data_IF_887233370176
#
_entry.id   IF_887233370176
#
_cell.length_a   1.000
_cell.length_b   1.000
_cell.length_c   1.000
_cell.angle_alpha   90.00
_cell.angle_beta   90.00
_cell.angle_gamma   90.00
#
_symmetry.space_group_name_H-M   'P 1'
#
loop_
_entity.id
_entity.type
_entity.pdbx_description
1 polymer ?
#
# COMPACT_ATOMS: atom_id res chain seq x y z
N UNK A 1 -4.78 37.71 46.88
CA UNK A 1 -3.95 37.27 45.43
C UNK A 1 -4.04 35.40 45.27
N UNK A 2 -4.34 34.48 44.99
CA UNK A 2 -3.95 33.21 44.93
C UNK A 2 -5.20 32.21 44.12
N UNK A 3 -6.03 32.39 44.39
CA UNK A 3 -6.91 31.58 43.02
C UNK A 3 -6.72 30.75 41.73
N UNK A 4 -6.15 32.59 41.10
CA UNK A 4 -6.26 32.86 39.63
C UNK A 4 -5.21 31.51 38.93
N UNK A 5 -4.13 31.50 39.82
CA UNK A 5 -3.04 30.85 39.13
C UNK A 5 -3.13 29.06 39.56
N UNK A 6 -3.82 28.56 40.38
CA UNK A 6 -4.14 27.51 40.18
C UNK A 6 -4.94 26.82 39.08
N UNK A 7 -5.94 27.32 38.48
CA UNK A 7 -6.97 27.49 37.83
C UNK A 7 -6.38 27.54 36.17
N UNK A 8 -5.12 28.37 36.05
CA UNK A 8 -4.46 28.51 34.91
C UNK A 8 -3.67 27.63 34.36
N UNK A 9 -2.89 26.65 35.68
CA UNK A 9 -1.96 25.80 35.71
C UNK A 9 -2.93 23.65 35.08
N UNK A 10 -4.21 24.28 35.29
CA UNK A 10 -5.05 23.14 35.10
C UNK A 10 -5.19 23.12 33.43
N UNK A 11 -5.35 23.95 33.06
CA UNK A 11 -5.70 24.17 31.39
C UNK A 11 -4.63 24.12 30.74
N UNK A 12 -3.44 24.30 31.02
CA UNK A 12 -2.33 24.01 30.63
C UNK A 12 -1.82 22.88 30.16
N UNK A 13 -2.42 21.63 31.05
CA UNK A 13 -1.73 20.22 30.90
C UNK A 13 -3.13 19.40 30.62
N UNK A 14 -3.92 20.17 29.77
CA UNK A 14 -4.88 19.52 28.65
C UNK A 14 -4.92 19.79 27.62
N UNK A 15 -4.24 20.50 26.77
CA UNK A 15 -3.48 21.00 25.65
C UNK A 15 -2.72 19.72 25.05
N UNK A 16 -1.67 19.65 25.97
CA UNK A 16 -0.85 18.05 25.17
C UNK A 16 -0.75 17.10 24.62
N UNK A 17 -2.18 16.86 24.99
CA UNK A 17 -2.49 15.54 24.69
C UNK A 17 -3.26 14.53 23.34
N UNK A 18 -3.68 16.08 22.50
CA UNK A 18 -4.26 15.59 21.76
C UNK A 18 -3.64 16.19 20.40
N UNK A 19 -2.53 15.27 19.96
CA UNK A 19 -1.87 15.60 18.76
C UNK A 19 -1.65 13.44 18.18
N UNK A 20 -1.98 12.64 19.29
CA UNK A 20 -1.92 11.65 17.96
C UNK A 20 -2.64 11.68 16.66
N UNK A 21 -2.20 11.75 15.91
CA UNK A 21 -2.53 11.80 13.81
C UNK A 21 -2.16 10.23 14.14
N UNK A 22 -3.39 9.65 14.03
CA UNK A 22 -3.42 8.31 13.28
C UNK A 22 -2.51 8.12 12.07
N UNK A 23 -1.74 8.83 10.92
CA UNK A 23 -0.86 8.85 9.72
C UNK A 23 -2.13 7.62 9.41
N UNK A 24 -3.13 7.52 8.26
CA UNK A 24 -3.82 7.06 7.31
C UNK A 24 -2.47 6.45 6.52
N UNK A 25 -3.12 4.85 6.28
CA UNK A 25 -1.77 4.65 4.88
C UNK A 25 -2.42 5.46 3.30
N UNK A 26 -3.83 5.04 3.27
CA UNK A 26 -4.85 5.51 2.35
C UNK A 26 -4.89 7.08 2.69
N UNK A 27 -5.06 7.89 1.77
CA UNK A 27 -5.13 9.36 1.84
C UNK A 27 -6.55 9.18 1.81
N UNK A 28 -7.61 10.57 2.91
CA UNK A 28 -8.74 10.72 2.55
C UNK A 28 -9.34 11.25 1.41
N UNK A 29 -8.59 11.53 0.47
CA UNK A 29 -9.15 11.69 -0.61
C UNK A 29 -9.27 10.64 -1.32
N UNK A 30 -8.48 9.40 -1.25
CA UNK A 30 -8.47 8.34 -2.12
C UNK A 30 -9.73 7.29 -1.46
N UNK A 31 -9.82 7.71 -0.19
CA UNK A 31 -11.20 6.61 0.17
C UNK A 31 -12.29 6.08 -0.57
N UNK A 32 -12.87 7.14 -1.23
CA UNK A 32 -14.56 7.25 -1.60
C UNK A 32 -14.28 6.45 -2.82
N UNK A 33 -12.73 6.32 -3.47
CA UNK A 33 -12.79 5.60 -5.10
C UNK A 33 -12.44 4.15 -4.54
N UNK A 34 -12.00 3.75 -3.28
CA UNK A 34 -11.18 2.42 -3.27
C UNK A 34 -12.41 1.29 -3.49
N UNK A 35 -12.38 0.86 -4.23
CA UNK A 35 -13.53 -0.92 -4.09
C UNK A 35 -13.11 -1.95 -3.04
N UNK A 36 -13.23 -1.70 -1.85
CA UNK A 36 -12.78 -2.72 -0.78
C UNK A 36 -13.49 -4.22 -0.75
N UNK A 37 -14.24 -4.30 -2.01
CA UNK A 37 -15.10 -5.47 -1.90
C UNK A 37 -14.27 -6.34 -2.83
N UNK A 38 -13.39 -5.96 -3.34
CA UNK A 38 -12.27 -6.66 -4.53
C UNK A 38 -11.12 -7.11 -3.72
N UNK A 39 -11.35 -8.66 -4.00
CA UNK A 39 -9.76 -9.04 -2.94
C UNK A 39 -8.68 -9.14 -4.19
N UNK A 40 -7.40 -9.95 -3.23
CA UNK A 40 -6.30 -9.91 -4.24
C UNK A 40 -6.38 -11.24 -5.00
N UNK A 41 -7.04 -12.24 -4.59
CA UNK A 41 -7.15 -13.28 -4.98
C UNK A 41 -8.14 -13.69 -6.20
N UNK A 42 -9.02 -12.48 -6.40
CA UNK A 42 -10.27 -12.07 -7.62
C UNK A 42 -9.31 -11.52 -8.30
N UNK A 43 -8.62 -10.45 -7.67
CA UNK A 43 -7.76 -9.99 -9.50
C UNK A 43 -6.64 -10.95 -10.16
N UNK A 44 -5.68 -12.10 -8.96
CA UNK A 44 -4.86 -13.07 -9.40
C UNK A 44 -6.37 -13.69 -10.31
N UNK A 45 -6.64 -13.89 -10.34
CA UNK A 45 -7.37 -15.10 -11.21
C UNK A 45 -7.59 -14.58 -12.50
N UNK A 46 -8.46 -13.23 -12.50
CA UNK A 46 -8.76 -13.02 -13.56
C UNK A 46 -8.81 -10.75 -13.45
N UNK A 47 -7.63 -10.74 -13.66
CA UNK A 47 -7.13 -9.10 -13.79
C UNK A 47 -7.64 -8.31 -14.64
N UNK A 48 -8.20 -8.61 -15.27
CA UNK A 48 -8.69 -8.04 -16.50
C UNK A 48 -10.70 -7.83 -15.74
N UNK A 49 -11.07 -8.60 -15.50
CA UNK A 49 -12.75 -7.87 -15.00
C UNK A 49 -12.48 -7.09 -14.09
N UNK A 50 -11.44 -6.73 -13.55
CA UNK A 50 -10.92 -5.64 -12.53
C UNK A 50 -10.77 -4.08 -12.67
N UNK A 51 -10.10 -4.40 -13.91
CA UNK A 51 -9.70 -3.18 -15.03
C UNK A 51 -10.16 -2.19 -14.52
N UNK A 52 -9.51 -0.93 -14.15
CA UNK A 52 -10.24 0.65 -13.52
C UNK A 52 -10.70 0.81 -12.21
N UNK A 53 -10.81 -0.72 -11.09
CA UNK A 53 -11.14 -0.55 -9.88
C UNK A 53 -9.98 -0.44 -9.16
N UNK A 54 -10.42 1.17 -7.85
CA UNK A 54 -9.12 1.13 -7.36
C UNK A 54 -9.19 0.31 -6.33
N UNK A 55 -8.14 -0.09 -5.97
CA UNK A 55 -7.73 -0.99 -4.74
C UNK A 55 -6.76 -0.92 -3.76
N UNK A 56 -6.50 -1.45 -2.96
CA UNK A 56 -5.41 -1.61 -1.57
C UNK A 56 -5.01 -2.86 -1.64
N UNK A 57 -3.80 -2.45 -2.29
CA UNK A 57 -2.73 -4.20 -2.03
C UNK A 57 -1.71 -3.68 -1.12
N UNK A 58 -1.47 -4.67 -0.24
CA UNK A 58 0.07 -4.71 0.63
C UNK A 58 0.71 -6.10 0.08
N UNK A 59 1.73 -5.74 0.37
CA UNK A 59 3.13 -6.56 0.18
C UNK A 59 4.30 -6.55 1.09
N UNK A 60 5.36 -6.88 0.28
CA UNK A 60 6.97 -6.92 0.63
C UNK A 60 7.67 -6.79 -1.00
N UNK A 61 8.69 -5.55 -0.85
CA UNK A 61 9.52 -5.43 -1.93
C UNK A 61 9.98 -6.95 -2.67
N UNK A 62 9.96 -7.48 -3.67
CA UNK A 62 10.91 -8.42 -4.07
C UNK A 62 12.02 -7.83 -4.57
N UNK A 63 11.64 -6.71 -6.06
CA UNK A 63 12.47 -5.96 -6.87
C UNK A 63 11.93 -5.19 -7.29
N UNK A 64 12.57 -3.85 -7.64
CA UNK A 64 12.24 -2.58 -8.44
C UNK A 64 13.13 -2.67 -9.58
N UNK A 65 12.86 -2.26 -10.51
CA UNK A 65 13.10 -1.88 -11.99
C UNK A 65 13.06 -0.57 -12.37
N UNK A 66 13.15 0.06 -13.08
CA UNK A 66 12.96 1.43 -14.14
C UNK A 66 12.58 0.82 -15.29
N UNK A 67 11.51 1.56 -16.02
CA UNK A 67 10.88 1.11 -17.05
C UNK A 67 11.19 2.57 -18.12
N UNK A 68 10.75 2.50 -18.84
CA UNK A 68 10.80 3.60 -19.58
C UNK A 68 9.71 4.90 -19.17
N UNK A 69 8.23 3.93 -18.58
CA UNK A 69 7.19 5.10 -18.39
C UNK A 69 7.24 5.36 -16.80
N UNK A 70 8.13 4.60 -16.01
CA UNK A 70 7.69 4.60 -14.84
C UNK A 70 8.61 3.60 -14.37
N UNK A 71 8.81 3.42 -12.72
CA UNK A 71 9.35 2.30 -12.23
C UNK A 71 8.53 1.15 -11.54
N UNK A 72 8.61 -0.06 -12.04
CA UNK A 72 7.76 -1.20 -11.47
C UNK A 72 8.38 -1.65 -10.38
N UNK A 73 7.56 -2.30 -9.70
CA UNK A 73 8.13 -2.86 -8.32
C UNK A 73 7.24 -3.93 -8.13
N UNK A 74 7.95 -4.74 -8.14
CA UNK A 74 7.72 -6.89 -7.46
C UNK A 74 7.19 -6.83 -6.31
N UNK A 75 5.79 -7.06 -5.83
CA UNK A 75 5.91 -6.99 -4.56
C UNK A 75 5.07 -8.85 -4.25
N UNK A 76 5.52 -9.05 -3.55
CA UNK A 76 4.90 -10.35 -2.51
C UNK A 76 4.07 -9.48 -2.04
N UNK A 77 2.82 -10.35 -2.26
CA UNK A 77 1.56 -9.64 -2.02
C UNK A 77 1.19 -10.40 -0.58
N UNK A 78 0.75 -9.19 0.79
CA UNK A 78 0.43 -10.18 1.76
C UNK A 78 -1.23 -9.25 2.24
N UNK A 79 -2.00 -9.85 3.08
CA UNK A 79 -2.48 -9.26 4.15
C UNK A 79 -2.49 -8.46 4.81
N UNK A 80 -3.64 -7.57 5.04
CA UNK A 80 -3.75 -6.01 5.48
C UNK A 80 -3.90 -6.23 6.66
N UNK A 81 -3.53 -5.40 7.78
CA UNK A 81 -3.76 -5.44 9.00
C UNK A 81 -5.04 -4.39 8.78
N UNK A 82 -5.81 -3.80 10.15
CA UNK A 82 -7.17 -3.14 10.44
C UNK A 82 -6.59 -1.87 9.63
N UNK A 83 -5.14 -1.06 9.90
CA UNK A 83 -4.58 0.28 9.37
C UNK A 83 -3.66 -0.37 8.09
N UNK A 84 -4.35 -0.92 7.35
CA UNK A 84 -3.72 -1.37 5.52
C UNK A 84 -2.13 -1.66 5.70
N UNK A 85 -1.82 -2.22 6.74
CA UNK A 85 -0.20 -2.55 6.98
C UNK A 85 -0.11 -3.68 6.80
N UNK A 86 1.23 -4.18 5.80
CA UNK A 86 1.06 -5.32 5.81
C UNK A 86 1.14 -6.21 6.91
N UNK A 87 0.66 -7.90 7.36
CA UNK A 87 0.89 -8.66 8.22
C UNK A 87 1.92 -9.53 7.39
N UNK A 88 3.58 -9.39 8.67
CA UNK A 88 5.05 -9.52 7.97
C UNK A 88 4.95 -11.39 8.14
N UNK A 89 3.80 -12.13 7.40
CA UNK A 89 3.83 -13.42 7.39
C UNK A 89 4.15 -13.71 6.02
N UNK A 90 5.15 -14.41 5.37
CA UNK A 90 5.09 -14.58 3.88
C UNK A 90 4.43 -15.89 3.65
N UNK A 91 4.05 -16.65 4.43
CA UNK A 91 3.18 -17.94 4.27
C UNK A 91 2.10 -17.46 3.90
N UNK A 92 1.32 -16.36 4.57
CA UNK A 92 0.05 -16.14 3.71
C UNK A 92 0.32 -15.13 2.72
N UNK A 93 0.46 -15.41 1.83
CA UNK A 93 1.19 -14.53 0.62
C UNK A 93 -0.47 -15.28 -0.39
N UNK A 94 -0.78 -14.29 -1.16
CA UNK A 94 -1.75 -14.81 -2.45
C UNK A 94 -1.31 -15.08 -3.63
N UNK A 95 0.48 -14.51 -3.62
CA UNK A 95 0.82 -14.35 -5.01
C UNK A 95 1.65 -13.03 -4.99
N UNK A 96 2.55 -13.30 -6.56
CA UNK A 96 3.37 -11.94 -6.49
C UNK A 96 2.40 -11.06 -7.58
N UNK A 97 2.22 -9.76 -7.85
CA UNK A 97 1.81 -8.47 -8.55
C UNK A 97 3.19 -7.73 -8.51
N UNK A 98 2.45 -6.79 -9.56
CA UNK A 98 3.57 -5.57 -9.81
C UNK A 98 2.68 -4.11 -9.68
N UNK A 99 3.83 -3.09 -9.32
CA UNK A 99 3.35 -1.53 -8.95
C UNK A 99 3.71 -1.03 -10.01
N UNK A 100 3.24 -0.53 -10.81
CA UNK A 100 3.96 0.45 -11.54
C UNK A 100 3.66 2.09 -10.95
N UNK A 101 4.64 2.69 -10.32
CA UNK A 101 4.73 3.79 -10.29
C UNK A 101 5.09 4.75 -11.53
N UNK A 102 4.15 5.81 -11.85
CA UNK A 102 4.33 6.76 -13.52
C UNK A 102 5.68 7.69 -13.07
N UNK A 103 5.47 8.44 -11.83
CA UNK A 103 6.31 9.61 -11.57
C UNK A 103 7.78 9.06 -11.03
N UNK A 104 8.66 10.08 -11.15
CA UNK A 104 10.16 9.75 -11.17
C UNK A 104 10.10 9.34 -9.43
N UNK A 105 10.64 7.48 -9.07
CA UNK A 105 10.79 6.76 -8.12
C UNK A 105 12.42 6.27 -8.34
N UNK A 106 13.24 6.65 -8.11
CA UNK A 106 14.41 5.72 -8.19
C UNK A 106 14.32 4.35 -7.51
N UNK A 107 14.53 2.94 -8.46
CA UNK A 107 15.01 1.89 -7.87
C UNK A 107 15.65 1.75 -6.60
N UNK A 108 16.46 2.06 -6.97
CA UNK A 108 17.65 1.80 -5.87
C UNK A 108 17.32 2.71 -4.12
N UNK A 109 16.39 3.17 -4.25
CA UNK A 109 15.30 3.57 -2.93
C UNK A 109 14.83 2.55 -2.49
N UNK A 110 14.16 1.88 -3.23
CA UNK A 110 13.14 0.58 -2.67
C UNK A 110 14.29 -0.63 -1.96
N UNK A 111 14.11 -0.75 -0.62
CA UNK A 111 15.14 -1.83 -0.35
C UNK A 111 13.92 -3.02 -0.29
N UNK A 112 14.93 -4.57 -0.88
CA UNK A 112 14.17 -5.06 -0.92
C UNK A 112 13.73 -5.64 0.74
N UNK A 113 12.15 -6.25 0.74
CA UNK A 113 11.66 -6.71 2.07
C UNK A 113 10.94 -5.52 2.80
N UNK A 114 11.05 -4.21 1.84
CA UNK A 114 10.29 -3.00 2.93
C UNK A 114 8.85 -3.27 2.62
N UNK A 115 8.17 -3.58 3.73
CA UNK A 115 6.45 -2.98 3.50
C UNK A 115 6.10 -2.16 2.75
N UNK A 116 5.00 -2.54 1.56
CA UNK A 116 4.60 -1.55 1.32
C UNK A 116 2.67 -1.28 1.18
N UNK A 117 2.60 -0.82 1.35
CA UNK A 117 0.81 -0.58 0.70
C UNK A 117 0.71 0.56 -0.88
N UNK A 118 -0.15 -0.16 -1.79
CA UNK A 118 -0.13 0.29 -2.65
C UNK A 118 -1.90 0.41 -2.80
N UNK A 119 -1.73 1.63 -3.09
CA UNK A 119 -3.59 2.48 -3.19
C UNK A 119 -3.58 2.78 -4.78
N UNK A 120 -4.06 1.83 -6.15
CA UNK A 120 -4.03 2.05 -7.37
C UNK A 120 -5.05 1.34 -8.08
N UNK A 121 -5.38 1.49 -9.19
CA UNK A 121 -6.21 1.20 -10.32
C UNK A 121 -5.53 -0.24 -10.79
N UNK A 122 -6.08 -1.27 -10.99
CA UNK A 122 -5.86 -2.53 -11.65
C UNK A 122 -5.58 -2.53 -13.13
N UNK A 123 -4.71 -2.39 -13.33
CA UNK A 123 -4.28 -1.95 -14.89
C UNK A 123 -4.98 -3.69 -15.97
N UNK A 124 -4.62 -5.00 -15.40
CA UNK A 124 -5.10 -5.91 -15.95
C UNK A 124 -3.94 -6.77 -15.38
N UNK A 125 -3.16 -7.66 -16.70
CA UNK A 125 -1.81 -8.14 -16.43
C UNK A 125 -0.84 -8.06 -17.14
N UNK A 126 0.12 -8.73 -16.55
CA UNK A 126 1.55 -8.93 -17.55
C UNK A 126 1.88 -10.22 -17.41
N UNK A 127 2.25 -11.08 -18.37
CA UNK A 127 3.01 -12.24 -18.31
C UNK A 127 4.68 -11.95 -18.80
N UNK A 128 5.57 -12.25 -17.57
CA UNK A 128 6.96 -12.20 -17.32
C UNK A 128 7.40 -13.27 -16.74
N UNK A 129 8.55 -13.89 -16.88
CA UNK A 129 9.08 -15.00 -15.95
C UNK A 129 9.38 -14.67 -14.54
N UNK A 130 9.12 -15.65 -13.60
CA UNK A 130 9.06 -15.94 -12.52
C UNK A 130 10.29 -17.25 -12.23
N UNK A 131 11.34 -17.06 -12.34
CA UNK A 131 12.92 -17.82 -12.66
C UNK A 131 12.09 -18.49 -13.89
N UNK A 132 12.15 -19.84 -14.05
CA UNK A 132 12.26 -20.56 -15.66
C UNK A 132 10.94 -20.65 -15.68
N UNK A 133 9.79 -20.17 -15.52
CA UNK A 133 8.65 -20.60 -15.31
C UNK A 133 7.32 -19.14 -15.56
N UNK A 134 6.60 -19.14 -17.08
CA UNK A 134 5.75 -17.83 -17.07
C UNK A 134 4.58 -17.52 -16.26
N UNK A 135 4.99 -16.59 -15.54
CA UNK A 135 4.19 -15.83 -14.54
C UNK A 135 3.27 -14.91 -14.73
N UNK A 136 1.96 -14.85 -14.68
CA UNK A 136 1.16 -13.94 -14.92
C UNK A 136 0.55 -13.35 -14.01
N UNK A 137 1.71 -11.84 -13.52
CA UNK A 137 1.27 -10.67 -12.46
C UNK A 137 0.49 -10.28 -13.11
N UNK A 138 -0.48 -9.36 -12.03
CA UNK A 138 -1.76 -8.77 -12.05
C UNK A 138 -0.74 -7.41 -11.73
N UNK A 139 -1.21 -6.48 -12.62
CA UNK A 139 -0.69 -5.33 -12.70
C UNK A 139 -1.55 -4.39 -12.01
N UNK A 140 -0.92 -3.16 -11.15
CA UNK A 140 -1.33 -2.22 -10.31
C UNK A 140 -0.57 -0.54 -11.11
N UNK A 141 -1.65 0.27 -10.88
CA UNK A 141 -0.21 1.96 -11.07
C UNK A 141 -0.66 2.63 -10.14
#
# INVERSE_FOLDING_TARGET
>A
MGLVSFRLWWVAAFILAAACSSQRVVPESLEPLVDRTVTFPEILSAPESYQGKVVVLGGVVLEAKRLKDGTQIELLQLPLDKRERPILDRQQSGGRFLAIRQDFLDPATLVEGSAMTIVGDVFGAKTDYLDDVEYRYPVVT
#
